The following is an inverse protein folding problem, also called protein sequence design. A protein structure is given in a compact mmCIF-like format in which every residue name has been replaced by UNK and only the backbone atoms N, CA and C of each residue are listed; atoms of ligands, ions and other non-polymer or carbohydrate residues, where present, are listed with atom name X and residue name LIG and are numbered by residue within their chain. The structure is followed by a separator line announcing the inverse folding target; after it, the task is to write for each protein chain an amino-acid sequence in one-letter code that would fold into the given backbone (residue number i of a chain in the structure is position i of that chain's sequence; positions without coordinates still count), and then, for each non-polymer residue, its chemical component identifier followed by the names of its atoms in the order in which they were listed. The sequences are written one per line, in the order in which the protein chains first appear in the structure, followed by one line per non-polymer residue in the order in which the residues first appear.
data_IF_019824342653
#
_entry.id   IF_019824342653
#
_cell.length_a   1.000
_cell.length_b   1.000
_cell.length_c   1.000
_cell.angle_alpha   90.00
_cell.angle_beta   90.00
_cell.angle_gamma   90.00
#
_symmetry.space_group_name_H-M   'P 1'
#
loop_
_entity.id
_entity.type
_entity.pdbx_description
1 polymer ?
#
# COMPACT_ATOMS: atom_id res chain seq x y z
N UNK A 1 -1.23 22.61 -4.85
CA UNK A 1 0.42 22.28 -5.11
C UNK A 1 -0.05 20.43 -3.96
N UNK A 2 -0.67 19.84 -3.96
CA UNK A 2 -0.42 18.62 -3.50
C UNK A 2 -1.23 17.51 -4.07
N UNK A 3 -0.77 17.20 -5.29
CA UNK A 3 -1.03 16.06 -6.15
C UNK A 3 0.89 14.95 -6.05
N UNK A 4 0.68 14.51 -5.20
CA UNK A 4 2.17 13.64 -5.02
C UNK A 4 1.89 12.70 -4.03
N UNK A 5 0.90 11.87 -3.24
CA UNK A 5 0.95 10.57 -2.33
C UNK A 5 -0.13 9.55 -2.99
N UNK A 6 -0.51 9.57 -3.84
CA UNK A 6 -1.54 8.55 -4.62
C UNK A 6 -0.82 7.54 -5.21
N UNK A 7 0.05 6.71 -4.91
CA UNK A 7 0.39 5.40 -5.83
C UNK A 7 1.81 4.75 -5.64
N UNK A 8 2.81 5.32 -4.78
CA UNK A 8 4.11 4.78 -4.69
C UNK A 8 4.27 4.22 -3.28
N UNK A 9 3.93 2.69 -3.45
CA UNK A 9 4.65 2.27 -2.45
C UNK A 9 6.66 2.09 -2.35
N UNK A 10 6.57 3.19 -2.02
CA UNK A 10 8.33 3.58 -2.06
C UNK A 10 8.91 4.01 -0.56
N UNK A 11 10.28 3.23 -0.80
CA UNK A 11 10.71 3.03 0.75
C UNK A 11 10.42 4.41 1.34
N UNK A 12 10.37 4.64 2.68
CA UNK A 12 10.03 5.79 3.19
C UNK A 12 11.61 6.43 3.60
N UNK A 13 12.77 5.83 3.19
CA UNK A 13 13.95 6.71 3.51
C UNK A 13 13.70 7.64 2.24
N UNK A 14 13.32 7.11 1.64
CA UNK A 14 13.49 8.14 -0.06
C UNK A 14 12.56 9.17 -0.43
N UNK A 15 11.60 8.75 0.37
CA UNK A 15 10.42 9.93 0.40
C UNK A 15 11.06 11.37 1.14
N UNK A 16 11.67 10.94 3.18
CA UNK A 16 12.44 12.14 3.58
C UNK A 16 13.30 12.72 3.36
N UNK A 17 14.29 11.54 2.72
CA UNK A 17 15.21 12.51 2.45
C UNK A 17 15.06 12.98 0.98
N UNK A 18 14.55 12.75 0.03
CA UNK A 18 13.90 13.33 -1.06
C UNK A 18 13.07 14.96 -0.93
N UNK A 19 12.19 14.75 0.15
CA UNK A 19 11.58 16.10 0.61
C UNK A 19 12.70 16.56 1.41
N UNK A 20 13.29 16.27 2.15
CA UNK A 20 14.85 17.63 2.95
C UNK A 20 15.60 18.13 1.64
N UNK A 21 15.98 17.29 1.11
CA UNK A 21 16.96 17.79 -0.04
C UNK A 21 15.72 18.45 -1.06
N UNK A 22 14.86 18.63 -1.42
CA UNK A 22 14.00 19.60 -2.01
C UNK A 22 13.47 21.01 -1.56
N UNK A 23 13.28 20.85 0.09
CA UNK A 23 13.26 21.80 0.66
C UNK A 23 14.72 22.26 1.30
N UNK A 24 15.18 21.68 1.38
CA UNK A 24 16.67 22.32 2.03
C UNK A 24 16.69 22.47 3.67
N UNK A 25 15.57 21.53 4.19
CA UNK A 25 15.15 21.35 5.61
C UNK A 25 16.07 19.63 5.76
N UNK A 26 15.97 20.00 7.38
CA UNK A 26 17.02 18.91 8.18
C UNK A 26 15.40 17.60 7.85
N UNK A 27 16.27 16.15 7.61
CA UNK A 27 15.37 15.06 7.94
C UNK A 27 14.34 14.97 9.30
N UNK A 28 14.94 15.37 9.96
CA UNK A 28 14.47 15.39 11.41
C UNK A 28 13.21 16.60 11.55
N UNK A 29 13.16 17.66 10.77
CA UNK A 29 12.21 18.69 10.54
C UNK A 29 10.96 17.89 10.10
N UNK A 30 11.44 17.19 8.62
CA UNK A 30 10.52 16.28 7.78
C UNK A 30 9.46 15.85 8.98
N UNK A 31 10.49 15.02 9.40
CA UNK A 31 9.81 13.97 10.51
C UNK A 31 9.08 14.42 11.20
N UNK A 32 8.94 15.36 12.25
CA UNK A 32 8.34 16.12 13.14
C UNK A 32 7.31 16.59 12.30
N UNK A 33 7.08 17.74 11.26
CA UNK A 33 5.70 17.97 10.52
C UNK A 33 4.87 16.42 10.07
N UNK A 34 5.57 16.10 9.73
CA UNK A 34 4.76 14.70 9.15
C UNK A 34 3.84 14.09 10.45
N UNK A 35 4.60 14.05 11.53
CA UNK A 35 4.07 13.54 13.11
C UNK A 35 3.66 14.78 13.56
N UNK A 36 3.74 15.55 13.75
CA UNK A 36 3.01 16.33 14.77
C UNK A 36 1.88 17.43 13.98
N UNK A 37 1.78 17.72 12.44
CA UNK A 37 1.19 18.44 12.02
C UNK A 37 -0.01 17.62 11.43
N UNK A 38 0.76 16.72 10.03
CA UNK A 38 -0.03 15.70 9.30
C UNK A 38 -0.22 14.27 10.27
N UNK A 39 -0.38 14.00 11.64
CA UNK A 39 -0.54 12.85 12.08
C UNK A 39 -0.20 11.83 11.22
N UNK A 40 0.49 11.83 10.52
CA UNK A 40 1.10 10.19 9.28
C UNK A 40 2.17 10.00 10.22
N UNK A 41 1.85 8.63 10.68
CA UNK A 41 2.60 7.44 11.29
C UNK A 41 3.34 6.63 10.09
N UNK A 42 4.61 5.84 10.39
CA UNK A 42 5.43 4.99 9.30
C UNK A 42 5.12 3.55 10.07
N UNK A 43 4.10 3.05 9.04
CA UNK A 43 4.17 1.38 10.09
C UNK A 43 4.58 0.46 9.05
N UNK A 44 5.26 -0.44 9.94
CA UNK A 44 6.36 -1.22 9.04
C UNK A 44 5.36 -2.58 8.32
N UNK A 45 4.99 -2.78 7.13
CA UNK A 45 4.03 -3.89 6.45
C UNK A 45 4.76 -4.97 7.03
N UNK A 46 3.72 -5.62 7.78
CA UNK A 46 3.70 -6.83 8.01
C UNK A 46 2.71 -8.20 7.63
N UNK A 47 3.30 -8.93 6.85
CA UNK A 47 2.67 -9.67 6.26
C UNK A 47 2.13 -10.91 7.48
N UNK A 48 0.94 -10.59 7.62
CA UNK A 48 0.02 -11.51 8.60
C UNK A 48 -0.25 -12.77 8.09
N UNK A 49 -0.42 -13.11 7.16
CA UNK A 49 -0.26 -14.53 6.04
C UNK A 49 0.66 -15.29 5.59
N UNK A 50 1.13 -15.96 5.67
CA UNK A 50 2.59 -16.61 5.73
C UNK A 50 1.82 -17.17 3.94
N UNK A 51 1.98 -17.22 2.55
CA UNK A 51 1.57 -18.05 1.66
C UNK A 51 2.06 -19.50 1.61
N UNK A 52 1.15 -20.50 1.96
CA UNK A 52 1.92 -21.97 1.56
C UNK A 52 2.01 -22.06 0.09
N UNK A 53 2.75 -23.29 -0.12
CA UNK A 53 3.01 -23.95 -1.85
C UNK A 53 1.49 -24.35 -2.90
N UNK A 54 0.49 -24.65 -1.23
CA UNK A 54 -0.53 -24.74 -1.82
C UNK A 54 -1.40 -24.29 -1.98
N UNK A 55 -0.91 -22.92 -1.84
CA UNK A 55 -1.84 -21.03 -2.24
C UNK A 55 -1.79 -20.75 -3.68
N UNK A 56 -0.83 -21.18 -3.91
CA UNK A 56 -0.25 -20.74 -5.64
C UNK A 56 -1.13 -20.83 -6.47
N UNK A 57 -1.56 -22.65 -6.71
CA UNK A 57 -2.42 -23.00 -7.84
C UNK A 57 -3.53 -22.60 -7.45
N UNK A 58 -4.06 -22.31 -5.89
CA UNK A 58 -5.62 -22.31 -5.46
C UNK A 58 -5.95 -20.60 -5.96
N UNK A 59 -4.73 -19.56 -5.76
CA UNK A 59 -4.99 -18.33 -6.00
C UNK A 59 -5.13 -18.00 -8.16
N UNK A 60 -4.16 -19.12 -8.38
CA UNK A 60 -4.44 -18.96 -10.11
C UNK A 60 -5.73 -19.53 -10.77
N UNK A 61 -6.32 -20.76 -9.94
CA UNK A 61 -7.62 -20.76 -10.07
C UNK A 61 -8.94 -19.95 -9.73
N UNK A 62 -8.63 -19.10 -8.37
CA UNK A 62 -9.49 -18.21 -7.99
C UNK A 62 -9.41 -17.37 -9.51
N UNK A 63 -7.87 -16.78 -10.03
CA UNK A 63 -8.07 -15.57 -10.94
C UNK A 63 -8.79 -15.97 -11.88
N UNK A 64 -8.47 -17.14 -12.77
CA UNK A 64 -9.12 -17.84 -14.11
C UNK A 64 -10.86 -17.94 -13.61
N UNK A 65 -11.46 -18.15 -12.40
CA UNK A 65 -12.52 -18.24 -12.55
C UNK A 65 -13.39 -16.40 -12.21
N UNK A 66 -12.60 -15.40 -11.45
CA UNK A 66 -13.04 -14.15 -11.50
C UNK A 66 -12.64 -14.06 -13.17
N UNK A 67 -11.82 -14.04 -14.05
CA UNK A 67 -12.09 -13.34 -14.68
C UNK A 67 -13.17 -13.95 -16.00
N UNK A 68 -13.29 -15.22 -15.84
CA UNK A 68 -14.91 -15.84 -16.37
C UNK A 68 -15.85 -15.23 -15.77
N UNK A 69 -16.27 -14.81 -14.87
CA UNK A 69 -17.56 -13.88 -14.39
C UNK A 69 -17.34 -12.62 -14.84
N UNK A 70 -15.85 -11.89 -14.78
CA UNK A 70 -15.85 -10.43 -15.23
C UNK A 70 -16.36 -10.94 -17.08
N UNK A 71 -15.65 -11.94 -17.94
CA UNK A 71 -15.72 -11.58 -19.17
C UNK A 71 -17.98 -12.16 -19.22
N UNK A 72 -18.32 -12.86 -18.39
CA UNK A 72 -20.11 -13.18 -18.70
C UNK A 72 -20.71 -12.23 -18.17
N UNK A 73 -19.94 -11.03 -17.21
CA UNK A 73 -20.87 -9.75 -16.88
C UNK A 73 -20.26 -9.06 -16.65
N UNK A 74 -20.22 -7.88 -17.25
CA UNK A 74 -19.43 -6.40 -17.08
C UNK A 74 -19.81 -5.71 -15.88
N UNK A 75 -20.98 -6.15 -15.15
CA UNK A 75 -21.05 -5.06 -14.06
C UNK A 75 -20.98 -6.28 -12.90
N UNK A 76 -20.18 -7.57 -13.16
CA UNK A 76 -19.86 -8.67 -12.03
C UNK A 76 -19.00 -8.00 -10.69
N UNK A 77 -18.00 -7.08 -11.37
CA UNK A 77 -17.01 -6.11 -10.53
C UNK A 77 -17.57 -5.19 -9.55
N UNK A 78 -18.81 -4.75 -9.82
CA UNK A 78 -19.62 -3.59 -9.43
C UNK A 78 -20.49 -3.81 -7.97
N UNK A 79 -20.33 -5.32 -7.86
CA UNK A 79 -21.28 -6.20 -7.13
C UNK A 79 -20.40 -6.72 -6.20
N UNK A 80 -19.06 -7.03 -6.38
CA UNK A 80 -17.80 -7.51 -5.36
C UNK A 80 -17.56 -6.60 -4.49
N UNK A 81 -18.05 -6.21 -3.12
CA UNK A 81 -17.59 -5.23 -2.17
C UNK A 81 -16.29 -6.18 -1.27
N UNK A 82 -15.48 -5.50 -0.40
CA UNK A 82 -14.11 -5.95 -0.06
C UNK A 82 -14.51 -5.65 1.61
N UNK A 83 -14.97 -6.10 2.87
CA UNK A 83 -14.83 -5.83 3.87
C UNK A 83 -14.08 -5.52 4.97
N UNK A 84 -13.10 -6.06 4.37
CA UNK A 84 -11.55 -5.24 5.01
C UNK A 84 -10.50 -4.92 4.09
N UNK A 85 -9.50 -3.90 4.46
CA UNK A 85 -8.37 -3.29 3.93
C UNK A 85 -7.78 -3.99 3.14
N UNK A 86 -7.68 -4.66 2.55
CA UNK A 86 -7.00 -5.45 1.90
C UNK A 86 -6.22 -4.77 0.40
N UNK A 87 -4.56 -4.66 0.66
CA UNK A 87 -4.17 -3.71 -0.04
C UNK A 87 -3.09 -4.75 -0.87
N UNK A 88 -3.68 -4.50 -1.94
CA UNK A 88 -3.40 -5.43 -3.50
C UNK A 88 -2.22 -4.82 -4.12
N UNK A 89 -1.29 -5.36 -4.11
CA UNK A 89 -0.62 -4.88 -5.02
C UNK A 89 -0.23 -5.57 -6.37
N UNK A 90 -0.17 -5.44 -7.29
CA UNK A 90 0.15 -5.32 -9.12
C UNK A 90 1.36 -6.84 -9.03
N UNK A 91 2.33 -6.11 -8.77
CA UNK A 91 3.36 -6.89 -8.41
C UNK A 91 3.88 -8.13 -7.45
N UNK A 92 3.10 -8.06 -6.34
CA UNK A 92 3.30 -8.88 -5.00
C UNK A 92 4.49 -8.51 -4.11
N UNK A 93 5.66 -8.39 -5.19
CA UNK A 93 6.71 -8.16 -4.18
C UNK A 93 6.85 -7.08 -3.89
N UNK A 94 6.96 -7.03 -2.18
CA UNK A 94 7.01 -5.69 -1.74
C UNK A 94 8.50 -6.40 -0.39
N UNK A 95 8.86 -5.88 -1.24
CA UNK A 95 10.23 -5.74 -0.08
C UNK A 95 10.12 -5.33 1.49
N UNK A 96 9.40 -6.36 2.31
CA UNK A 96 8.99 -6.19 3.54
C UNK A 96 10.01 -5.79 4.78
N UNK A 97 11.36 -5.48 4.54
CA UNK A 97 13.04 -4.75 4.91
C UNK A 97 12.79 -3.58 5.11
N UNK A 98 12.41 -2.93 3.54
CA UNK A 98 12.29 -1.40 3.24
C UNK A 98 11.02 -0.71 3.40
N UNK A 99 9.90 -1.52 3.09
CA UNK A 99 8.80 -1.05 2.80
C UNK A 99 8.12 -0.62 4.18
N UNK A 100 7.60 0.73 4.35
CA UNK A 100 6.99 1.32 5.70
C UNK A 100 6.11 2.45 4.91
N UNK A 101 4.63 2.25 5.10
CA UNK A 101 3.57 2.94 4.53
C UNK A 101 3.34 4.36 5.19
N UNK A 102 3.17 5.46 5.16
CA UNK A 102 3.18 6.62 5.87
C UNK A 102 1.03 6.80 5.85
N UNK A 103 0.50 6.66 6.39
CA UNK A 103 -1.10 6.66 6.53
C UNK A 103 -1.87 7.66 7.78
N UNK A 104 -2.32 8.48 7.22
CA UNK A 104 -2.90 9.43 7.99
C UNK A 104 -3.46 8.37 9.62
N UNK A 105 -3.21 8.63 10.71
CA UNK A 105 -4.10 8.01 11.55
C UNK A 105 -5.68 8.38 11.33
N UNK A 106 -6.25 7.57 11.15
CA UNK A 106 -8.08 7.42 11.22
C UNK A 106 -7.91 8.03 12.99
N UNK A 107 -8.80 8.76 13.06
CA UNK A 107 -8.82 9.03 14.29
C UNK A 107 -10.38 8.90 14.53
N UNK A 108 -10.21 6.81 15.32
CA UNK A 108 -11.58 6.82 15.58
C UNK A 108 -12.47 7.64 16.73
#
# INVERSE_FOLDING_TARGET
MMKMLRGHFCAPKNIVCATARQLKISRSMVHMVLHKQFHIYAYKVQLLQALLPTDKPKHVEFAIQLLHYINENEGFLKQVSFSDEATFTYFGQLNQYNVQIWEFRNLT
#
